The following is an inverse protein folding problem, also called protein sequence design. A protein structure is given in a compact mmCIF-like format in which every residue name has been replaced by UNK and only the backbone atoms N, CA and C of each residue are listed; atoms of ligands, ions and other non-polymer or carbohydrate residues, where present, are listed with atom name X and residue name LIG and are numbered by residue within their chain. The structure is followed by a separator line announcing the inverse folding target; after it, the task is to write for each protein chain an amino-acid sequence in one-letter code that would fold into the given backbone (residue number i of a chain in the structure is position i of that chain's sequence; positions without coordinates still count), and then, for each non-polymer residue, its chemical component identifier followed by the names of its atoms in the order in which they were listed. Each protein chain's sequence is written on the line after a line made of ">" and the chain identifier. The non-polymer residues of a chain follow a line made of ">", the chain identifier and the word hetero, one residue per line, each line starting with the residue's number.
data_IF_775797343662
#
_entry.id   IF_775797343662
#
_cell.length_a   1.000
_cell.length_b   1.000
_cell.length_c   1.000
_cell.angle_alpha   90.00
_cell.angle_beta   90.00
_cell.angle_gamma   90.00
#
_symmetry.space_group_name_H-M   'P 1'
#
loop_
_entity.id
_entity.type
_entity.pdbx_description
1 polymer ?
#
# COMPACT_ATOMS: atom_id res chain seq x y z
N UNK A 1 16.03 -26.83 -50.31
CA UNK A 1 15.33 -27.01 -49.16
C UNK A 1 14.77 -26.03 -48.00
N UNK A 2 13.85 -25.56 -47.79
CA UNK A 2 13.29 -24.34 -47.02
C UNK A 2 12.99 -25.44 -45.81
N UNK A 3 13.90 -24.53 -44.69
CA UNK A 3 13.71 -24.74 -43.21
C UNK A 3 12.78 -23.91 -43.04
N UNK A 4 11.26 -24.88 -42.82
CA UNK A 4 10.07 -24.43 -41.92
C UNK A 4 10.28 -23.69 -40.85
N UNK A 5 10.71 -22.47 -40.17
CA UNK A 5 11.00 -22.07 -38.90
C UNK A 5 9.40 -22.79 -38.23
N UNK A 6 9.38 -23.18 -37.34
CA UNK A 6 8.22 -23.75 -36.57
C UNK A 6 7.86 -22.83 -35.46
N UNK A 7 6.38 -21.85 -35.83
CA UNK A 7 6.26 -20.47 -35.20
C UNK A 7 6.01 -20.63 -33.86
N UNK A 8 6.08 -22.19 -32.85
CA UNK A 8 5.50 -22.54 -31.85
C UNK A 8 6.73 -22.08 -31.06
N UNK A 9 8.30 -22.16 -31.50
CA UNK A 9 9.08 -22.16 -30.75
C UNK A 9 9.79 -21.08 -30.62
N UNK A 10 9.30 -20.15 -31.25
CA UNK A 10 9.94 -18.58 -31.43
C UNK A 10 8.68 -17.50 -30.19
N UNK A 11 7.50 -18.04 -30.01
CA UNK A 11 6.45 -18.06 -29.32
C UNK A 11 7.20 -18.40 -27.53
N UNK A 12 7.53 -19.84 -27.47
CA UNK A 12 8.39 -20.11 -26.31
C UNK A 12 9.60 -18.90 -25.73
N UNK A 13 10.37 -18.77 -26.57
CA UNK A 13 11.66 -18.21 -26.49
C UNK A 13 11.55 -16.99 -26.02
N UNK A 14 10.10 -16.30 -27.00
CA UNK A 14 10.11 -14.87 -26.74
C UNK A 14 9.22 -14.87 -24.90
N UNK A 15 8.86 -15.36 -24.72
CA UNK A 15 8.15 -15.78 -22.96
C UNK A 15 9.18 -15.94 -22.18
N UNK A 16 9.88 -17.05 -22.62
CA UNK A 16 10.98 -17.11 -21.95
C UNK A 16 12.02 -15.74 -21.27
N UNK A 17 12.41 -15.26 -22.35
CA UNK A 17 12.67 -14.44 -22.24
C UNK A 17 12.59 -12.98 -21.32
N UNK A 18 10.87 -12.78 -22.07
CA UNK A 18 9.64 -11.90 -21.19
C UNK A 18 9.66 -12.05 -19.89
N UNK A 19 9.87 -13.78 -18.91
CA UNK A 19 9.87 -14.01 -17.71
C UNK A 19 11.34 -13.69 -17.38
N UNK A 20 12.41 -13.75 -17.56
CA UNK A 20 13.74 -13.57 -17.58
C UNK A 20 14.24 -12.05 -17.19
N UNK A 21 13.53 -11.32 -18.34
CA UNK A 21 14.13 -9.86 -17.94
C UNK A 21 12.41 -9.27 -16.76
N UNK A 22 11.42 -10.17 -16.33
CA UNK A 22 10.65 -9.65 -15.21
C UNK A 22 11.43 -9.83 -14.08
N UNK A 23 11.50 -11.10 -13.67
CA UNK A 23 12.38 -11.68 -12.96
C UNK A 23 13.85 -10.93 -12.28
N UNK A 24 14.72 -10.33 -13.65
CA UNK A 24 15.23 -9.14 -12.95
C UNK A 24 15.37 -8.22 -12.80
N UNK A 25 14.27 -7.50 -13.34
CA UNK A 25 13.44 -6.15 -13.23
C UNK A 25 13.07 -6.16 -11.41
N UNK A 26 12.76 -7.35 -11.08
CA UNK A 26 12.18 -7.56 -9.63
C UNK A 26 13.50 -7.84 -8.25
N UNK A 27 14.64 -8.40 -9.09
CA UNK A 27 15.83 -8.13 -8.10
C UNK A 27 16.53 -6.78 -8.03
N UNK A 28 16.21 -6.06 -9.18
CA UNK A 28 16.90 -4.83 -8.59
C UNK A 28 15.99 -3.48 -8.19
N UNK A 29 14.46 -4.33 -7.93
CA UNK A 29 13.82 -3.62 -7.16
C UNK A 29 13.86 -3.97 -5.73
N UNK A 30 14.29 -4.97 -5.41
CA UNK A 30 14.50 -5.47 -4.18
C UNK A 30 15.75 -4.95 -3.79
N UNK A 31 17.17 -4.64 -4.68
CA UNK A 31 18.21 -4.06 -4.31
C UNK A 31 17.99 -2.64 -3.91
N UNK A 32 17.02 -1.94 -4.60
CA UNK A 32 16.94 -0.47 -4.73
C UNK A 32 16.00 -0.31 -3.30
N UNK A 33 15.00 -1.37 -2.97
CA UNK A 33 14.65 -0.98 -1.55
C UNK A 33 15.33 -1.07 -0.37
N UNK A 34 16.61 -1.81 -0.68
CA UNK A 34 17.38 -1.82 0.61
C UNK A 34 18.58 -0.74 0.31
N UNK A 35 18.39 0.05 -0.97
CA UNK A 35 19.13 1.41 -0.93
C UNK A 35 17.94 2.35 -0.39
N UNK A 36 17.05 2.62 -0.95
CA UNK A 36 16.04 3.69 -0.26
C UNK A 36 15.97 3.65 1.22
N UNK A 37 16.12 2.36 1.92
CA UNK A 37 15.79 2.13 3.36
C UNK A 37 16.86 3.10 3.85
N UNK A 38 18.16 2.76 3.45
CA UNK A 38 19.46 3.04 3.98
C UNK A 38 19.90 4.65 3.85
N UNK A 39 19.97 5.06 2.34
CA UNK A 39 20.49 6.16 2.36
C UNK A 39 19.27 7.36 1.95
N UNK A 40 17.71 6.50 2.24
CA UNK A 40 16.59 7.51 1.57
C UNK A 40 16.41 7.91 -0.08
N UNK A 41 15.11 7.82 -0.58
CA UNK A 41 14.86 7.92 -1.79
C UNK A 41 15.80 9.13 -2.72
N UNK A 42 15.38 10.02 -1.76
CA UNK A 42 16.58 11.46 -2.56
C UNK A 42 17.92 11.47 -2.67
N UNK A 43 18.50 10.45 -1.53
CA UNK A 43 20.03 10.62 -1.72
C UNK A 43 20.35 9.10 -2.62
N UNK A 44 19.28 8.51 -2.79
CA UNK A 44 19.82 7.33 -3.39
C UNK A 44 20.36 7.31 -5.04
N UNK A 45 21.46 6.71 -5.38
CA UNK A 45 22.09 6.74 -6.58
C UNK A 45 21.74 5.45 -7.86
N UNK A 46 21.34 5.74 -8.75
CA UNK A 46 21.30 4.69 -9.73
C UNK A 46 22.53 3.64 -9.32
N UNK A 47 24.41 4.55 -9.42
CA UNK A 47 25.19 3.61 -8.77
C UNK A 47 25.15 2.72 -7.91
N UNK A 48 24.89 3.06 -6.67
CA UNK A 48 24.22 2.48 -5.52
C UNK A 48 23.47 0.99 -5.91
N UNK A 49 22.76 1.52 -6.21
CA UNK A 49 21.64 0.81 -6.58
C UNK A 49 21.87 -0.89 -7.98
N UNK A 50 22.69 -0.21 -8.89
CA UNK A 50 23.33 -1.46 -9.24
C UNK A 50 24.54 -2.11 -8.40
N UNK A 51 25.79 -1.64 -7.90
CA UNK A 51 25.92 -2.02 -6.74
C UNK A 51 25.13 -3.51 -5.73
N UNK A 52 24.18 -2.39 -5.63
CA UNK A 52 23.61 -3.61 -4.47
C UNK A 52 22.68 -4.72 -5.17
N UNK A 53 22.61 -4.37 -6.60
CA UNK A 53 22.26 -5.58 -7.57
C UNK A 53 22.95 -6.34 -8.56
N UNK A 54 24.45 -6.77 -7.84
CA UNK A 54 25.13 -6.95 -8.41
C UNK A 54 25.36 -6.91 -10.09
N UNK A 55 25.20 -5.44 -10.44
CA UNK A 55 24.67 -5.43 -11.89
C UNK A 55 25.86 -4.11 -12.07
N UNK A 56 26.59 -3.68 -13.23
CA UNK A 56 27.01 -2.83 -13.59
C UNK A 56 26.07 -1.63 -13.95
N UNK A 57 26.40 -0.12 -14.23
CA UNK A 57 25.66 0.40 -14.03
C UNK A 57 24.87 0.63 -15.26
N UNK A 58 25.94 0.31 -16.60
CA UNK A 58 25.53 0.13 -17.87
C UNK A 58 24.14 -0.91 -17.86
N UNK A 59 24.52 -2.03 -17.52
CA UNK A 59 23.55 -3.22 -17.47
C UNK A 59 22.37 -2.85 -16.15
N UNK A 60 22.17 -1.76 -15.43
CA UNK A 60 20.90 -1.20 -14.79
C UNK A 60 20.19 -0.69 -15.50
N UNK A 61 20.52 0.51 -16.58
CA UNK A 61 20.05 1.59 -17.05
C UNK A 61 19.44 1.03 -18.45
N UNK A 62 19.95 -0.46 -18.62
CA UNK A 62 19.39 -1.44 -19.68
C UNK A 62 17.46 -1.68 -19.31
N UNK A 63 17.84 -1.25 -18.46
CA UNK A 63 16.21 -2.06 -17.45
C UNK A 63 15.33 -0.79 -17.25
N UNK A 64 15.95 0.26 -16.74
CA UNK A 64 15.91 1.41 -16.26
C UNK A 64 16.35 2.76 -16.43
N UNK A 65 15.34 3.21 -17.24
CA UNK A 65 16.34 4.79 -17.70
C UNK A 65 16.67 5.93 -16.67
N UNK A 66 16.03 5.67 -15.13
CA UNK A 66 16.36 6.41 -14.47
C UNK A 66 15.72 5.65 -12.73
N UNK A 67 15.63 7.24 -12.17
CA UNK A 67 15.06 6.39 -10.56
C UNK A 67 13.94 6.88 -10.57
N UNK A 68 13.83 8.11 -11.86
CA UNK A 68 11.58 7.85 -11.71
C UNK A 68 11.24 6.76 -11.95
N UNK A 69 11.76 6.07 -13.60
CA UNK A 69 11.20 4.85 -14.21
C UNK A 69 11.11 3.67 -12.24
N UNK A 70 11.83 3.27 -11.98
CA UNK A 70 12.26 2.57 -11.10
C UNK A 70 11.40 2.71 -9.94
N UNK A 71 10.67 4.37 -9.74
CA UNK A 71 9.95 4.38 -8.38
C UNK A 71 8.66 3.83 -9.55
N UNK A 72 8.17 4.46 -10.13
CA UNK A 72 6.96 4.30 -11.27
C UNK A 72 7.21 2.50 -10.98
N UNK A 73 7.84 1.97 -11.65
CA UNK A 73 7.88 0.33 -11.50
C UNK A 73 7.36 0.05 -10.59
N UNK A 74 8.16 0.59 -9.22
CA UNK A 74 7.68 -0.27 -7.84
C UNK A 74 5.92 0.19 -7.59
N UNK A 75 5.84 1.42 -7.89
CA UNK A 75 4.35 1.76 -7.47
C UNK A 75 3.66 1.43 -8.25
N UNK A 76 3.48 1.33 -9.30
CA UNK A 76 2.85 0.79 -10.43
C UNK A 76 2.33 -0.80 -9.43
N UNK A 77 3.37 -1.41 -9.56
CA UNK A 77 3.50 -3.07 -9.39
C UNK A 77 2.64 -3.35 -8.27
N UNK A 78 3.00 -2.36 -6.95
CA UNK A 78 2.21 -2.58 -5.62
C UNK A 78 0.77 -2.56 -5.96
N UNK A 79 0.45 -0.94 -6.40
CA UNK A 79 -1.02 -0.90 -6.60
C UNK A 79 -1.71 -1.69 -7.27
N UNK A 80 -0.95 -2.21 -7.93
CA UNK A 80 -1.98 -3.25 -9.13
C UNK A 80 -1.96 -4.44 -8.49
N UNK A 81 -1.28 -5.21 -7.36
CA UNK A 81 -1.56 -5.91 -6.65
C UNK A 81 -2.66 -5.78 -5.69
N UNK A 82 -2.47 -4.82 -4.92
CA UNK A 82 -3.62 -3.90 -3.88
C UNK A 82 -4.82 -4.03 -4.68
N UNK A 83 -4.87 -3.54 -5.83
CA UNK A 83 -6.15 -3.51 -6.55
C UNK A 83 -6.95 -4.83 -7.10
N UNK A 84 -5.72 -6.03 -7.27
CA UNK A 84 -6.22 -7.00 -7.71
C UNK A 84 -6.90 -7.93 -5.87
N UNK A 85 -6.15 -7.46 -5.15
CA UNK A 85 -6.68 -8.02 -4.12
C UNK A 85 -8.07 -7.11 -3.75
N UNK A 86 -8.13 -5.90 -3.56
CA UNK A 86 -9.34 -5.23 -3.20
C UNK A 86 -10.27 -5.58 -4.34
N UNK A 87 -10.78 -5.99 -5.65
CA UNK A 87 -11.36 -6.59 -6.21
C UNK A 87 -11.30 -7.89 -6.00
N UNK A 88 -11.26 -8.94 -5.77
CA UNK A 88 -10.94 -9.87 -5.39
C UNK A 88 -11.90 -9.83 -3.75
N UNK A 89 -11.42 -9.46 -2.99
CA UNK A 89 -11.96 -9.12 -1.68
C UNK A 89 -13.37 -8.58 -1.46
N UNK A 90 -14.06 -7.39 -3.09
CA UNK A 90 -15.37 -7.14 -3.49
C UNK A 90 -15.94 -8.16 -3.83
N UNK A 91 -15.48 -8.64 -4.74
CA UNK A 91 -16.22 -9.73 -5.18
C UNK A 91 -16.91 -10.97 -4.39
N UNK A 92 -15.88 -11.17 -3.23
CA UNK A 92 -16.17 -12.29 -2.61
C UNK A 92 -17.70 -12.34 -2.04
N UNK A 93 -18.02 -13.52 -1.34
CA UNK A 93 -19.37 -13.60 -0.77
C UNK A 93 -19.21 -13.13 1.01
N UNK A 94 -18.27 -13.03 1.21
CA UNK A 94 -18.13 -12.66 2.67
C UNK A 94 -18.43 -11.49 3.01
N UNK A 95 -19.14 -11.24 4.29
CA UNK A 95 -19.63 -10.08 5.47
C UNK A 95 -18.48 -8.67 4.93
N UNK A 96 -19.39 -7.62 4.48
CA UNK A 96 -18.26 -6.52 4.12
C UNK A 96 -17.35 -6.23 4.82
N UNK A 97 -17.66 -6.55 6.74
CA UNK A 97 -16.43 -6.44 7.08
C UNK A 97 -15.31 -7.45 7.21
N UNK A 98 -15.52 -8.59 6.89
CA UNK A 98 -14.25 -9.07 6.31
C UNK A 98 -13.37 -8.56 5.38
N UNK A 99 -14.11 -8.35 4.43
CA UNK A 99 -13.62 -8.04 3.19
C UNK A 99 -12.65 -6.55 3.44
N UNK A 100 -13.34 -5.56 4.17
CA UNK A 100 -12.40 -4.64 4.22
C UNK A 100 -11.29 -4.82 5.45
N UNK A 101 -11.36 -5.56 6.11
CA UNK A 101 -9.83 -6.38 6.75
C UNK A 101 -9.05 -7.10 6.06
N UNK A 102 -9.67 -7.96 5.41
CA UNK A 102 -8.37 -8.42 3.97
C UNK A 102 -7.99 -7.54 3.38
N UNK A 103 -9.04 -6.50 3.06
CA UNK A 103 -8.05 -5.35 2.12
C UNK A 103 -6.92 -4.79 2.69
N UNK A 104 -7.62 -4.36 4.02
CA UNK A 104 -6.53 -3.58 4.97
C UNK A 104 -5.30 -4.74 5.42
N UNK A 105 -5.20 -5.72 5.64
CA UNK A 105 -4.09 -6.67 5.35
C UNK A 105 -3.20 -6.44 4.42
N UNK A 106 -3.82 -6.87 3.45
CA UNK A 106 -2.96 -6.86 2.35
C UNK A 106 -2.52 -5.56 1.97
N UNK A 107 -3.18 -4.22 1.75
CA UNK A 107 -2.11 -3.04 1.99
C UNK A 107 -1.03 -3.12 2.79
N UNK A 108 -1.15 -2.96 4.15
CA UNK A 108 0.06 -3.46 4.74
C UNK A 108 0.86 -4.55 4.65
N UNK A 109 0.44 -5.50 4.32
CA UNK A 109 1.57 -6.20 3.80
C UNK A 109 2.47 -5.96 2.65
N UNK A 110 1.78 -5.48 1.53
CA UNK A 110 2.39 -5.20 0.35
C UNK A 110 3.35 -3.53 0.59
N UNK A 111 3.19 -2.88 1.14
CA UNK A 111 3.50 -1.37 1.82
C UNK A 111 4.63 -1.46 2.68
N UNK A 112 4.74 -2.49 3.39
CA UNK A 112 5.49 -2.49 4.58
C UNK A 112 6.96 -4.36 4.18
N UNK A 113 6.43 -4.90 3.48
CA UNK A 113 7.12 -5.90 2.71
C UNK A 113 8.40 -5.35 2.36
N UNK A 114 9.86 -5.59 2.85
CA UNK A 114 10.97 -5.37 2.61
C UNK A 114 11.63 -5.59 0.89
N UNK A 115 10.76 -6.30 0.48
CA UNK A 115 10.87 -7.21 -1.01
C UNK A 115 10.41 -6.13 -1.84
N UNK A 116 9.69 -4.94 -1.32
CA UNK A 116 8.58 -4.12 -2.38
C UNK A 116 8.65 -2.57 -2.25
N UNK A 117 9.67 -2.22 -1.48
CA UNK A 117 9.76 -0.88 -1.57
C UNK A 117 9.11 -0.22 -0.87
N UNK A 118 8.64 -0.69 0.72
CA UNK A 118 7.89 0.37 1.59
C UNK A 118 7.94 1.96 1.20
N UNK A 119 9.09 2.43 1.09
CA UNK A 119 9.52 3.96 0.88
C UNK A 119 8.87 4.52 0.05
N UNK A 120 9.41 3.95 -1.15
CA UNK A 120 9.16 4.65 -2.57
C UNK A 120 7.43 4.60 -2.82
N UNK A 121 6.78 4.00 -1.82
CA UNK A 121 4.82 4.61 -2.07
C UNK A 121 5.12 6.13 -1.71
N UNK A 122 6.36 6.75 -1.12
CA UNK A 122 5.53 7.96 -0.37
C UNK A 122 5.69 9.17 -1.37
N UNK A 123 7.11 9.08 -2.17
CA UNK A 123 7.96 9.74 -3.07
C UNK A 123 6.71 9.82 -4.23
N UNK A 124 5.38 10.28 -4.62
CA UNK A 124 5.08 10.39 -5.80
C UNK A 124 5.60 11.80 -6.45
N UNK A 125 6.04 12.78 -6.06
CA UNK A 125 6.63 14.15 -6.26
C UNK A 125 7.44 13.93 -7.00
N UNK A 126 8.41 13.02 -6.93
CA UNK A 126 9.82 12.51 -7.66
C UNK A 126 9.50 11.73 -9.10
N UNK A 127 8.21 11.33 -9.36
CA UNK A 127 7.75 11.04 -10.67
C UNK A 127 7.68 12.09 -11.93
N UNK A 128 8.44 12.22 -12.86
CA UNK A 128 7.96 12.49 -14.13
C UNK A 128 5.98 12.50 -13.84
N UNK A 129 5.88 14.03 -14.84
CA UNK A 129 4.40 13.97 -14.94
C UNK A 129 3.68 13.10 -15.49
N UNK A 130 3.89 12.21 -16.68
CA UNK A 130 3.14 11.39 -17.12
C UNK A 130 2.90 10.14 -16.40
N UNK A 131 4.33 9.35 -15.80
CA UNK A 131 4.42 8.64 -14.83
C UNK A 131 3.56 9.04 -13.49
N UNK A 132 3.71 9.95 -12.95
CA UNK A 132 2.61 10.52 -11.89
C UNK A 132 1.14 10.13 -11.73
N UNK A 133 0.95 10.88 -13.25
CA UNK A 133 -0.95 10.56 -13.58
C UNK A 133 -1.22 8.98 -13.33
N UNK A 134 -0.50 8.44 -13.95
CA UNK A 134 -0.95 6.91 -13.93
C UNK A 134 -0.88 6.08 -12.90
N UNK A 135 0.08 6.99 -12.17
CA UNK A 135 0.20 6.42 -10.13
C UNK A 135 -1.45 7.28 -9.32
N UNK A 136 -1.66 8.70 -9.99
CA UNK A 136 -2.42 9.12 -9.31
C UNK A 136 -4.16 8.33 -9.73
N UNK A 137 -4.04 7.95 -11.32
CA UNK A 137 -5.39 7.45 -11.38
C UNK A 137 -5.38 5.84 -10.86
N UNK A 138 -4.84 5.16 -10.62
CA UNK A 138 -4.25 4.12 -9.98
C UNK A 138 -5.13 4.51 -8.26
N UNK A 139 -4.58 4.75 -7.46
CA UNK A 139 -4.34 5.42 -6.27
C UNK A 139 -6.28 5.64 -6.36
N UNK A 140 -6.87 6.57 -6.94
CA UNK A 140 -8.02 6.82 -7.04
C UNK A 140 -8.95 5.82 -6.98
N UNK A 141 -8.78 4.75 -7.85
CA UNK A 141 -9.38 3.44 -8.64
C UNK A 141 -9.09 2.35 -7.24
N UNK A 142 -8.08 2.83 -6.56
CA UNK A 142 -8.03 1.66 -5.14
C UNK A 142 -8.85 1.90 -4.18
N UNK A 143 -8.76 3.48 -3.97
CA UNK A 143 -9.48 4.36 -2.48
C UNK A 143 -11.19 4.36 -3.13
N UNK A 144 -11.37 4.11 -4.44
CA UNK A 144 -13.05 3.80 -4.65
C UNK A 144 -13.48 2.51 -4.43
N UNK A 145 -12.50 1.77 -4.62
CA UNK A 145 -12.79 -0.10 -4.46
C UNK A 145 -13.02 0.18 -3.19
N UNK A 146 -11.88 0.72 -2.14
CA UNK A 146 -12.58 0.64 -0.63
C UNK A 146 -13.50 1.39 -0.65
N UNK A 147 -14.17 2.33 -0.93
CA UNK A 147 -15.05 3.37 -0.24
C UNK A 147 -16.30 1.93 -0.51
N UNK A 148 -16.21 1.34 -1.63
CA UNK A 148 -17.74 0.71 -2.39
C UNK A 148 -17.86 -0.69 -1.27
N UNK A 149 -16.68 -0.64 -0.60
CA UNK A 149 -16.63 -1.43 0.46
C UNK A 149 -17.22 -1.22 1.67
N UNK A 150 -16.97 0.15 1.88
CA UNK A 150 -17.34 0.76 2.90
C UNK A 150 -18.99 0.56 2.73
N UNK A 151 -19.25 1.55 1.11
CA UNK A 151 -21.05 1.57 1.15
C UNK A 151 -21.50 0.39 1.19
N UNK A 152 -21.18 -0.61 0.60
CA UNK A 152 -21.75 -2.64 0.61
C UNK A 152 -21.62 -2.34 2.45
N UNK A 153 -21.40 -2.18 3.20
CA UNK A 153 -20.98 -2.50 4.62
C UNK A 153 -22.35 -1.55 5.30
N UNK A 154 -22.23 -0.69 5.28
CA UNK A 154 -23.60 0.20 5.44
C UNK A 154 -25.16 0.10 5.22
N UNK A 155 -24.86 -0.50 4.04
CA UNK A 155 -26.17 -0.91 3.08
C UNK A 155 -26.56 -2.18 3.74
N UNK A 156 -25.83 -3.03 3.91
CA UNK A 156 -26.41 -4.46 4.93
C UNK A 156 -25.91 -3.99 6.13
N UNK A 157 -25.95 -2.96 6.99
CA UNK A 157 -26.06 -3.15 8.51
C UNK A 157 -25.27 -3.49 8.87
N UNK A 158 -23.58 -4.16 8.57
CA UNK A 158 -22.79 -4.32 8.85
C UNK A 158 -21.94 -2.87 9.69
N UNK A 159 -22.09 -1.89 8.96
CA UNK A 159 -21.50 -0.66 9.52
C UNK A 159 -22.54 0.43 9.74
N UNK A 160 -22.25 1.35 10.48
CA UNK A 160 -22.70 2.59 11.06
C UNK A 160 -23.06 3.28 9.91
N UNK A 161 -24.32 4.24 9.72
CA UNK A 161 -24.02 5.21 8.87
C UNK A 161 -23.07 6.22 8.89
N UNK A 162 -22.03 6.27 8.01
CA UNK A 162 -20.98 7.30 7.90
C UNK A 162 -20.79 8.24 6.35
N UNK A 163 -20.39 9.15 6.09
CA UNK A 163 -19.66 9.14 4.94
C UNK A 163 -18.60 8.25 4.64
N UNK A 164 -18.65 7.38 3.83
CA UNK A 164 -17.77 6.55 3.22
C UNK A 164 -16.59 7.16 2.72
N UNK A 165 -16.56 8.57 1.78
CA UNK A 165 -15.47 8.70 1.15
C UNK A 165 -14.31 9.33 2.30
N UNK A 166 -15.04 9.87 3.19
CA UNK A 166 -14.08 10.24 4.40
C UNK A 166 -12.80 9.13 5.20
N UNK A 167 -14.32 8.43 5.46
CA UNK A 167 -14.18 6.78 6.30
C UNK A 167 -12.93 6.30 5.26
N UNK A 168 -12.90 6.07 3.87
CA UNK A 168 -11.81 5.65 3.34
C UNK A 168 -10.76 6.11 3.13
N UNK A 169 -10.71 7.44 3.10
CA UNK A 169 -9.35 8.39 3.27
C UNK A 169 -8.80 8.37 4.29
N UNK A 170 -9.69 8.43 5.69
CA UNK A 170 -9.13 7.88 6.80
C UNK A 170 -8.38 6.59 6.93
N UNK A 171 -9.18 5.64 7.00
CA UNK A 171 -8.81 4.15 6.69
C UNK A 171 -6.81 4.26 5.75
N UNK A 172 -7.11 4.51 4.78
CA UNK A 172 -5.86 4.71 3.90
C UNK A 172 -4.92 5.71 4.37
N UNK A 173 -5.31 6.63 4.97
CA UNK A 173 -4.34 7.63 5.74
C UNK A 173 -3.26 6.96 6.84
N UNK A 174 -4.01 6.49 7.53
CA UNK A 174 -3.57 5.66 8.55
C UNK A 174 -2.61 4.43 8.05
N UNK A 175 -3.06 3.71 7.03
CA UNK A 175 -2.42 2.66 6.49
C UNK A 175 -1.14 3.53 5.73
N UNK A 176 -1.19 4.23 4.99
CA UNK A 176 -0.12 5.16 4.17
C UNK A 176 1.38 5.16 5.70
N UNK A 177 0.49 5.79 6.85
CA UNK A 177 0.93 6.49 7.80
C UNK A 177 2.11 5.25 8.43
N UNK A 178 1.80 4.38 8.50
CA UNK A 178 2.72 2.69 8.75
C UNK A 178 4.10 2.69 8.48
N UNK A 179 4.26 2.96 6.82
CA UNK A 179 5.72 2.93 6.58
C UNK A 179 6.41 3.88 6.91
N UNK A 180 6.04 5.15 7.34
CA UNK A 180 6.94 6.59 8.23
C UNK A 180 7.62 5.85 9.26
N UNK A 181 6.74 5.05 10.24
CA UNK A 181 7.35 4.24 11.93
C UNK A 181 7.84 3.46 11.55
N UNK A 182 7.06 2.23 10.92
CA UNK A 182 7.98 0.80 10.76
C UNK A 182 8.84 0.49 10.59
N UNK A 183 9.41 -0.28 11.49
CA UNK A 183 11.08 -0.67 11.45
C UNK A 183 11.15 -2.26 12.02
N UNK A 184 11.47 -2.89 10.52
CA UNK A 184 11.55 -4.91 10.04
C UNK A 184 12.54 -5.00 11.11
N UNK A 185 13.54 -4.35 12.33
CA UNK A 185 14.18 -4.63 13.37
C UNK A 185 13.38 -4.29 14.70
N UNK A 186 12.05 -4.20 14.29
CA UNK A 186 11.20 -4.05 15.64
C UNK A 186 10.80 -4.79 16.21
N UNK A 187 9.47 -4.57 17.30
CA UNK A 187 9.40 -6.00 18.18
C UNK A 187 7.68 -5.91 17.59
N UNK A 188 7.07 -5.65 16.60
CA UNK A 188 5.96 -6.17 15.75
C UNK A 188 6.63 -6.67 14.89
N UNK A 189 5.77 -7.77 14.25
CA UNK A 189 6.13 -7.92 13.06
C UNK A 189 5.12 -7.43 11.95
N UNK A 190 5.16 -7.13 10.65
CA UNK A 190 3.96 -6.85 9.80
C UNK A 190 2.83 -7.38 9.66
N UNK A 191 2.74 -8.91 10.45
CA UNK A 191 1.37 -9.77 10.44
C UNK A 191 0.62 -8.73 11.61
N UNK A 192 0.92 -8.69 12.64
CA UNK A 192 0.76 -8.20 13.89
C UNK A 192 0.13 -6.94 13.36
N UNK A 193 0.89 -6.23 12.73
CA UNK A 193 0.33 -4.49 12.52
C UNK A 193 -0.72 -4.78 11.72
N UNK A 194 -1.01 -5.48 10.38
CA UNK A 194 -1.81 -6.01 10.01
C UNK A 194 -3.05 -6.51 10.87
N UNK A 195 -3.21 -7.24 11.81
CA UNK A 195 -4.10 -7.86 12.02
C UNK A 195 -4.81 -6.66 12.62
N UNK A 196 -3.62 -5.94 13.77
CA UNK A 196 -4.24 -4.79 14.52
C UNK A 196 -4.82 -3.39 14.16
N UNK A 197 -4.11 -3.20 13.50
CA UNK A 197 -4.76 -2.16 12.45
C UNK A 197 -6.30 -2.56 11.75
N UNK A 198 -6.03 -4.10 11.13
CA UNK A 198 -7.30 -4.48 10.32
C UNK A 198 -8.75 -4.07 11.74
N UNK A 199 -8.64 -4.84 12.33
CA UNK A 199 -9.57 -5.10 13.73
C UNK A 199 -9.76 -3.62 14.20
N UNK A 200 -8.45 -2.72 14.40
CA UNK A 200 -9.04 -1.65 15.23
C UNK A 200 -10.36 -0.61 14.12
N UNK A 201 -9.71 -0.31 12.57
CA UNK A 201 -9.97 0.45 12.15
C UNK A 201 -11.00 -0.17 11.79
N UNK A 202 -11.75 -1.23 11.48
CA UNK A 202 -12.70 -1.93 11.11
C UNK A 202 -13.91 -2.07 12.52
N UNK A 203 -13.28 -1.90 13.46
CA UNK A 203 -14.39 -2.00 14.67
C UNK A 203 -14.56 -0.64 14.86
N UNK A 204 -13.78 0.59 14.58
CA UNK A 204 -14.11 1.66 14.89
C UNK A 204 -15.65 2.32 14.35
N UNK A 205 -16.05 1.48 12.56
CA UNK A 205 -17.43 1.75 11.69
C UNK A 205 -18.22 0.97 12.13
N UNK A 206 -17.69 -0.44 12.57
CA UNK A 206 -18.78 -1.53 12.97
C UNK A 206 -20.20 -1.32 13.55
N UNK A 207 -21.66 -1.67 12.83
CA UNK A 207 -22.74 -1.68 13.85
C UNK A 207 -22.68 -2.63 14.80
N UNK A 208 -22.62 -1.88 16.15
CA UNK A 208 -22.96 -2.58 17.54
C UNK A 208 -24.15 -3.59 16.99
N UNK A 209 -24.24 -5.17 16.82
CA UNK A 209 -25.22 -5.82 17.22
C UNK A 209 -26.72 -5.08 18.44
N UNK A 210 -27.84 -5.19 17.41
CA UNK A 210 -28.99 -5.02 18.61
C UNK A 210 -29.43 -6.35 19.08
N UNK A 211 -28.17 -7.03 20.07
CA UNK A 211 -28.76 -7.97 20.53
C UNK A 211 -29.98 -7.37 21.94
N UNK A 212 -30.65 -8.31 22.23
CA UNK A 212 -31.69 -7.56 22.88
C UNK A 212 -31.25 -6.78 24.48
N UNK A 213 -31.93 -5.80 24.76
CA UNK A 213 -31.56 -5.29 25.56
C UNK A 213 -31.79 -6.12 26.77
N UNK A 214 -31.26 -6.61 27.25
CA UNK A 214 -31.13 -7.32 28.72
C UNK A 214 -31.05 -6.09 29.90
N UNK A 215 -32.04 -5.67 30.01
CA UNK A 215 -32.64 -4.92 31.30
C UNK A 215 -32.18 -5.29 32.39
N UNK A 216 -31.01 -5.39 32.97
CA UNK A 216 -30.44 -5.79 34.11
C UNK A 216 -29.02 -6.18 34.23
N UNK A 217 -28.23 -5.00 33.95
CA UNK A 217 -26.98 -4.96 34.45
C UNK A 217 -26.93 -3.37 35.16
N UNK A 218 -26.73 -3.12 36.28
CA UNK A 218 -26.43 -2.12 37.18
C UNK A 218 -25.00 -2.03 36.15
N UNK A 219 -24.20 -1.05 36.19
CA UNK A 219 -22.73 -0.48 35.71
C UNK A 219 -21.69 -1.37 36.38
N UNK A 220 -21.24 -1.66 35.72
CA UNK A 220 -19.43 -1.67 36.04
C UNK A 220 -18.53 -1.21 35.15
N UNK A 221 -18.22 -0.17 34.93
CA UNK A 221 -16.98 0.42 33.69
C UNK A 221 -16.16 -0.84 33.53
N UNK A 222 -16.19 -1.78 32.73
CA UNK A 222 -15.00 -2.87 32.27
C UNK A 222 -14.16 -1.90 31.71
N UNK A 223 -12.88 -0.96 31.82
CA UNK A 223 -11.85 -0.71 30.83
C UNK A 223 -11.80 -2.06 30.13
N UNK A 224 -11.36 -1.69 28.90
CA UNK A 224 -11.18 -2.59 27.89
C UNK A 224 -9.42 -2.83 28.11
N UNK A 225 -8.88 -4.44 28.20
CA UNK A 225 -7.76 -4.41 29.23
C UNK A 225 -6.91 -4.28 27.47
N UNK A 226 -6.52 -2.86 27.37
CA UNK A 226 -5.31 -3.20 26.24
C UNK A 226 -3.34 -3.20 27.48
N UNK A 227 -3.11 -4.00 27.37
CA UNK A 227 -2.04 -4.44 27.93
C UNK A 227 -1.29 -3.07 27.84
N UNK A 228 -0.99 -2.57 28.88
CA UNK A 228 -0.29 -1.51 29.08
C UNK A 228 1.68 -1.90 28.38
N UNK A 229 1.78 -1.85 27.14
CA UNK A 229 3.02 -1.79 26.67
C UNK A 229 3.99 -0.90 27.37
N UNK A 230 5.17 -1.12 27.84
CA UNK A 230 5.72 0.78 28.63
C UNK A 230 6.05 1.73 27.24
N UNK A 231 5.07 2.83 27.45
CA UNK A 231 5.80 3.85 26.86
C UNK A 231 6.65 4.09 27.77
N UNK A 232 7.96 3.89 26.95
CA UNK A 232 9.23 4.26 27.42
C UNK A 232 9.06 5.76 27.35
N UNK A 233 9.76 6.59 28.34
CA UNK A 233 9.29 8.10 28.68
C UNK A 233 10.37 8.93 27.47
N UNK A 234 11.20 8.32 26.92
CA UNK A 234 12.17 9.20 26.30
C UNK A 234 11.37 8.85 24.58
N UNK A 235 10.63 8.28 24.17
CA UNK A 235 10.12 8.91 22.69
C UNK A 235 9.63 10.50 22.81
N UNK A 236 10.98 10.78 22.24
CA UNK A 236 11.00 12.21 21.49
C UNK A 236 10.95 11.49 20.03
N UNK A 237 9.87 12.08 19.47
CA UNK A 237 9.49 12.52 18.29
C UNK A 237 10.45 13.45 17.31
N UNK A 238 10.67 12.60 16.45
CA UNK A 238 12.02 13.22 15.61
C UNK A 238 11.20 14.85 14.88
N UNK A 239 11.28 15.61 15.27
CA UNK A 239 10.83 16.96 15.14
C UNK A 239 11.26 17.73 13.47
N UNK A 240 11.21 16.43 12.93
CA UNK A 240 11.57 16.88 11.20
C UNK A 240 10.20 16.53 10.52
N UNK A 241 9.75 18.52 10.18
CA UNK A 241 9.34 18.89 9.67
C UNK A 241 7.28 18.49 8.93
N UNK A 242 6.68 19.07 10.12
CA UNK A 242 5.05 18.92 9.53
C UNK A 242 5.58 20.14 7.85
N UNK A 243 5.73 19.73 7.45
CA UNK A 243 5.68 20.09 6.09
C UNK A 243 4.26 19.85 5.37
N UNK A 244 3.75 20.28 5.28
CA UNK A 244 2.23 21.02 4.59
C UNK A 244 1.99 19.99 3.48
N UNK A 245 0.96 19.41 3.83
CA UNK A 245 -0.07 18.97 3.53
C UNK A 245 -0.93 19.70 2.74
N UNK A 246 -0.63 20.25 1.70
CA UNK A 246 -1.21 21.51 1.03
C UNK A 246 -0.98 22.10 -0.33
N UNK A 247 -0.80 20.83 -1.02
CA UNK A 247 -1.18 21.62 -2.70
C UNK A 247 -2.96 22.34 -2.62
N UNK A 248 -3.03 23.42 -2.80
CA UNK A 248 -4.80 24.19 -3.02
C UNK A 248 -4.73 23.25 -4.26
N UNK A 249 -6.07 22.54 -4.37
CA UNK A 249 -7.05 22.14 -5.63
C UNK A 249 -7.34 23.46 -6.08
N UNK A 250 -7.03 23.94 -7.40
CA UNK A 250 -7.48 25.34 -8.04
C UNK A 250 -9.16 24.49 -8.10
N UNK A 251 -9.39 25.60 -7.87
CA UNK A 251 -11.03 26.29 -7.80
C UNK A 251 -11.49 25.88 -9.23
N UNK A 252 -12.15 24.47 -9.83
CA UNK A 252 -13.68 24.52 -10.66
C UNK A 252 -14.75 25.30 -10.15
N UNK A 253 -14.77 26.74 -10.51
CA UNK A 253 -15.83 27.47 -10.36
C UNK A 253 -17.09 27.28 -10.88
N UNK A 254 -17.68 26.36 -10.01
CA UNK A 254 -19.76 26.43 -10.58
C UNK A 254 -19.82 27.71 -10.48
N UNK A 255 -20.17 28.02 -12.44
CA UNK A 255 -21.20 28.78 -12.46
C UNK A 255 -22.31 28.93 -12.09
N UNK A 256 -23.55 29.89 -11.94
CA UNK A 256 -24.69 29.95 -11.96
C UNK A 256 -25.48 29.14 -12.53
#
# INVERSE_FOLDING_TARGET
>A
MVQILNPGSNKIASERMRRKSEMRRLDILRAAARVFRRSGVAAAGMREIAEEADLSPGNLYYYFAGKDELLFFCQDRTLDRMLEAAEAARASTMPAADQLRAVIRTHLHYTLDELEGATAHLEIDMLADELRRTIIEKRDKYEHTVRALIVKGVKRREFVACDAALVARAILGALNWTARWYRPDGLQSVAAIAEGLADYLVRGIAAVPKNGVNKGAKGRGETLPFPPGPLSPEGTFPSRGIETFGAPLKGTSYGA
#
